data_IF_368348541417
#
_entry.id   IF_368348541417
#
_cell.length_a   1.000
_cell.length_b   1.000
_cell.length_c   1.000
_cell.angle_alpha   90.00
_cell.angle_beta   90.00
_cell.angle_gamma   90.00
#
_symmetry.space_group_name_H-M   'P 1'
#
loop_
_entity.id
_entity.type
_entity.pdbx_description
1 polymer ?
#
# COMPACT_ATOMS: atom_id res chain seq x y z
N UNK A 1 -18.33 3.41 35.21
CA UNK A 1 -18.87 2.61 34.88
C UNK A 1 -19.70 1.82 35.57
N UNK A 2 -20.89 1.38 36.03
CA UNK A 2 -21.45 0.55 37.09
C UNK A 2 -21.74 -0.76 36.58
N UNK A 3 -21.74 -1.49 37.70
CA UNK A 3 -21.92 -2.98 37.18
C UNK A 3 -23.39 -3.51 36.80
N UNK A 4 -24.08 -2.73 36.42
CA UNK A 4 -25.43 -3.21 35.91
C UNK A 4 -25.09 -2.53 34.30
N UNK A 5 -24.85 -1.52 34.10
CA UNK A 5 -24.47 -1.00 32.95
C UNK A 5 -23.43 -1.98 31.81
N UNK A 6 -22.37 -2.95 32.94
CA UNK A 6 -21.41 -3.29 32.10
C UNK A 6 -22.48 -5.03 32.00
N UNK A 7 -23.20 -5.25 32.86
CA UNK A 7 -23.89 -6.58 32.59
C UNK A 7 -24.81 -6.13 31.60
N UNK A 8 -25.28 -5.22 31.14
CA UNK A 8 -26.19 -4.72 30.05
C UNK A 8 -25.65 -4.63 28.34
N UNK A 9 -24.18 -4.08 28.70
CA UNK A 9 -23.63 -4.39 27.40
C UNK A 9 -22.76 -5.65 27.35
N UNK A 10 -22.82 -6.55 27.95
CA UNK A 10 -22.49 -7.79 28.00
C UNK A 10 -23.26 -8.63 27.07
N UNK A 11 -24.47 -8.57 28.01
CA UNK A 11 -25.92 -9.05 27.08
C UNK A 11 -25.96 -8.53 25.97
N UNK A 12 -26.17 -6.91 25.44
CA UNK A 12 -26.10 -6.59 24.05
C UNK A 12 -25.43 -7.33 23.35
N UNK A 13 -23.87 -7.13 23.71
CA UNK A 13 -22.79 -7.93 22.47
C UNK A 13 -22.95 -9.24 21.89
N UNK A 14 -23.78 -10.07 23.52
CA UNK A 14 -23.77 -11.38 23.30
C UNK A 14 -25.02 -11.73 22.44
N UNK A 15 -26.10 -10.95 22.20
CA UNK A 15 -27.32 -11.12 21.76
C UNK A 15 -26.93 -10.50 20.32
N UNK A 16 -26.12 -10.07 19.85
CA UNK A 16 -25.69 -9.18 18.45
C UNK A 16 -24.95 -10.42 17.93
N UNK A 17 -23.92 -11.37 18.79
CA UNK A 17 -23.02 -12.21 18.42
C UNK A 17 -24.07 -13.46 18.44
N UNK A 18 -24.89 -13.92 18.59
CA UNK A 18 -25.67 -14.80 18.38
C UNK A 18 -27.05 -14.47 17.58
N UNK A 19 -27.48 -13.52 17.40
CA UNK A 19 -28.05 -12.99 15.96
C UNK A 19 -27.26 -12.81 14.67
N UNK A 20 -26.05 -12.33 14.50
CA UNK A 20 -25.24 -12.49 13.69
C UNK A 20 -24.61 -14.00 13.77
N UNK A 21 -24.70 -14.83 14.63
CA UNK A 21 -24.43 -16.63 14.23
C UNK A 21 -25.28 -17.02 13.91
N UNK A 22 -26.30 -16.94 14.20
CA UNK A 22 -27.87 -17.50 13.97
C UNK A 22 -28.26 -17.49 11.95
N UNK A 23 -27.94 -15.82 11.83
CA UNK A 23 -28.19 -15.87 10.48
C UNK A 23 -27.13 -15.92 9.34
N UNK A 24 -26.01 -16.31 10.43
CA UNK A 24 -24.66 -16.78 9.28
C UNK A 24 -25.10 -18.42 9.46
N UNK A 25 -25.60 -19.43 10.04
CA UNK A 25 -25.85 -20.29 9.63
C UNK A 25 -27.11 -20.98 8.23
N UNK A 26 -27.72 -19.46 7.97
CA UNK A 26 -28.34 -19.59 6.79
C UNK A 26 -27.67 -19.73 5.33
N UNK A 27 -26.57 -19.03 5.62
CA UNK A 27 -25.94 -18.82 4.37
C UNK A 27 -25.60 -20.20 4.02
N UNK A 28 -25.13 -21.11 4.65
CA UNK A 28 -24.60 -22.59 4.44
C UNK A 28 -26.23 -23.71 4.57
N UNK A 29 -27.63 -23.30 4.07
CA UNK A 29 -28.78 -23.89 3.33
C UNK A 29 -28.58 -23.99 2.14
N UNK A 30 -27.96 -23.42 1.33
CA UNK A 30 -27.80 -23.64 -0.16
C UNK A 30 -26.22 -24.01 -0.32
N UNK A 31 -25.19 -23.96 0.26
CA UNK A 31 -23.93 -24.49 0.36
C UNK A 31 -24.06 -26.01 -0.14
N UNK A 32 -23.82 -25.99 -1.65
CA UNK A 32 -23.35 -27.40 -2.57
C UNK A 32 -21.78 -27.30 -2.86
N UNK A 33 -21.47 -28.22 -2.52
CA UNK A 33 -19.43 -28.64 -3.01
C UNK A 33 -19.83 -29.30 -4.42
N UNK A 34 -19.64 -29.45 -5.73
CA UNK A 34 -18.84 -30.67 -6.44
C UNK A 34 -17.93 -31.55 -5.81
N UNK A 35 -18.45 -32.97 -6.57
CA UNK A 35 -17.75 -34.19 -6.19
C UNK A 35 -15.78 -34.11 -6.28
N UNK A 36 -15.62 -32.79 -6.48
CA UNK A 36 -14.09 -32.64 -7.00
C UNK A 36 -13.65 -32.10 -5.76
N UNK A 37 -14.16 -31.43 -5.22
CA UNK A 37 -13.94 -30.29 -4.11
C UNK A 37 -13.51 -31.01 -2.75
N UNK A 38 -12.56 -31.88 -2.82
CA UNK A 38 -11.91 -33.17 -1.93
C UNK A 38 -11.76 -31.94 -0.41
N UNK A 39 -12.11 -32.42 0.88
CA UNK A 39 -11.63 -32.04 2.01
C UNK A 39 -9.58 -32.35 2.01
N UNK A 40 -9.44 -32.94 1.19
CA UNK A 40 -7.66 -33.55 1.45
C UNK A 40 -7.01 -32.27 0.59
N UNK A 41 -7.35 -31.51 0.39
CA UNK A 41 -6.45 -30.70 -1.28
C UNK A 41 -6.74 -28.81 -0.43
N UNK A 42 -7.46 -28.55 0.81
CA UNK A 42 -7.96 -27.45 0.94
C UNK A 42 -8.82 -26.59 0.57
N UNK A 43 -9.08 -27.32 -0.75
CA UNK A 43 -10.23 -26.42 -2.07
C UNK A 43 -11.62 -26.69 -1.32
N UNK A 44 -11.76 -27.60 -0.71
CA UNK A 44 -13.48 -27.18 0.04
C UNK A 44 -13.68 -26.18 1.19
N UNK A 45 -12.55 -25.84 1.91
CA UNK A 45 -12.35 -25.31 2.62
C UNK A 45 -12.19 -23.46 2.21
N UNK A 46 -11.35 -23.39 1.12
CA UNK A 46 -11.91 -22.38 0.28
C UNK A 46 -12.99 -21.85 -0.07
N UNK A 47 -13.67 -23.05 -0.67
CA UNK A 47 -15.55 -23.00 -1.60
C UNK A 47 -16.24 -22.47 -0.18
N UNK A 48 -15.65 -22.84 0.91
CA UNK A 48 -16.82 -22.67 2.31
C UNK A 48 -16.21 -20.95 2.99
N UNK A 49 -15.03 -20.95 2.61
CA UNK A 49 -14.69 -19.45 3.10
C UNK A 49 -15.16 -18.15 2.20
N UNK A 50 -15.31 -18.47 0.85
CA UNK A 50 -15.74 -17.70 -0.52
C UNK A 50 -17.66 -17.51 -0.04
N UNK A 51 -17.88 -18.78 -0.38
CA UNK A 51 -19.80 -18.58 -0.03
C UNK A 51 -19.36 -18.02 0.81
N UNK A 52 -19.24 -18.19 2.47
CA UNK A 52 -19.31 -17.49 3.58
C UNK A 52 -19.46 -15.57 3.55
N UNK A 53 -18.08 -15.31 2.84
CA UNK A 53 -17.87 -13.96 2.39
C UNK A 53 -18.50 -13.64 1.81
N UNK A 54 -19.11 -14.01 0.50
CA UNK A 54 -20.16 -13.65 -0.12
C UNK A 54 -21.50 -13.30 0.61
N UNK A 55 -22.15 -14.25 1.29
CA UNK A 55 -23.67 -14.30 2.03
C UNK A 55 -23.81 -13.49 3.17
N UNK A 56 -22.61 -12.91 3.72
CA UNK A 56 -22.04 -12.40 4.81
C UNK A 56 -21.01 -11.68 5.35
N UNK A 57 -21.48 -10.35 4.46
CA UNK A 57 -20.33 -9.00 4.00
C UNK A 57 -19.77 -8.52 5.46
N UNK A 58 -20.51 -8.40 6.35
CA UNK A 58 -20.28 -8.08 7.83
C UNK A 58 -18.89 -7.64 7.79
N UNK A 59 -18.14 -8.77 7.72
CA UNK A 59 -16.76 -8.44 8.19
C UNK A 59 -15.96 -7.13 6.96
N UNK A 60 -16.35 -7.14 5.80
CA UNK A 60 -16.43 -5.87 5.41
C UNK A 60 -16.83 -4.56 5.23
N UNK A 61 -18.00 -4.44 5.81
CA UNK A 61 -19.40 -3.53 6.31
C UNK A 61 -18.47 -2.88 7.68
N UNK A 62 -17.66 -4.11 9.10
CA UNK A 62 -17.55 -3.44 10.02
C UNK A 62 -15.64 -2.83 9.70
N UNK A 63 -15.21 -3.39 8.73
CA UNK A 63 -13.52 -3.08 8.43
C UNK A 63 -13.63 -1.71 7.68
N UNK A 64 -14.58 -1.46 7.08
CA UNK A 64 -15.35 0.21 6.11
C UNK A 64 -15.05 1.02 7.08
N UNK A 65 -16.51 0.76 7.91
CA UNK A 65 -16.53 1.74 8.87
C UNK A 65 -15.65 1.68 9.60
N UNK A 66 -15.00 0.58 10.83
CA UNK A 66 -13.93 1.47 10.89
C UNK A 66 -12.83 2.17 10.71
N UNK A 67 -12.56 1.55 9.40
CA UNK A 67 -11.40 2.65 8.57
C UNK A 67 -11.94 3.66 8.64
N UNK A 68 -13.62 4.22 8.31
CA UNK A 68 -14.05 5.25 8.07
C UNK A 68 -14.00 6.40 9.49
N UNK A 69 -14.17 5.54 10.58
CA UNK A 69 -13.99 6.47 11.86
C UNK A 69 -12.77 6.61 12.05
N UNK A 70 -11.88 5.73 11.90
CA UNK A 70 -10.10 6.16 11.87
C UNK A 70 -9.82 7.26 11.16
N UNK A 71 -10.29 7.08 9.53
CA UNK A 71 -10.30 8.19 8.47
C UNK A 71 -10.35 9.46 9.36
N UNK A 72 -11.54 9.56 9.78
CA UNK A 72 -12.43 10.67 10.54
C UNK A 72 -12.40 11.36 11.63
N UNK A 73 -11.61 10.48 12.49
CA UNK A 73 -11.77 11.06 14.47
C UNK A 73 -9.89 11.12 14.01
N UNK A 74 -8.89 10.25 13.72
CA UNK A 74 -7.82 10.15 13.87
C UNK A 74 -6.87 10.67 12.90
N UNK A 75 -7.57 10.76 11.45
CA UNK A 75 -7.03 11.48 10.20
C UNK A 75 -5.87 10.55 9.94
N UNK A 76 -5.96 9.05 10.52
CA UNK A 76 -5.11 8.19 10.62
C UNK A 76 -4.97 7.21 9.16
N UNK A 77 -4.40 7.22 8.18
CA UNK A 77 -4.56 6.44 7.04
C UNK A 77 -3.80 4.82 8.10
N UNK A 78 -4.41 3.56 7.06
CA UNK A 78 -3.43 2.25 7.82
C UNK A 78 -2.20 2.25 7.73
N UNK A 79 -1.70 1.46 8.63
CA UNK A 79 0.16 1.67 8.83
C UNK A 79 0.36 1.59 7.37
N UNK A 80 1.81 2.73 6.91
CA UNK A 80 1.84 2.71 5.28
C UNK A 80 1.53 3.59 4.81
N UNK A 81 0.52 4.82 5.02
CA UNK A 81 0.02 5.51 4.79
C UNK A 81 -0.01 6.88 5.54
N UNK A 82 0.13 8.15 4.16
CA UNK A 82 0.50 9.62 4.85
C UNK A 82 -0.56 10.18 4.26
N UNK A 83 -1.55 10.79 4.81
CA UNK A 83 -2.69 11.48 4.67
C UNK A 83 -2.05 13.08 4.25
N UNK A 84 -2.47 13.19 2.56
CA UNK A 84 -1.83 14.87 1.85
C UNK A 84 -3.64 15.49 2.02
N UNK A 85 -3.40 16.65 1.82
CA UNK A 85 -4.66 17.64 1.27
C UNK A 85 -5.11 17.51 0.03
N UNK A 86 -6.32 17.44 -0.17
CA UNK A 86 -7.57 17.04 -1.16
C UNK A 86 -7.74 15.93 -1.66
N UNK A 87 -7.63 15.06 -0.51
CA UNK A 87 -7.56 13.63 -0.40
C UNK A 87 -6.50 12.88 -1.49
N UNK A 88 -5.49 13.71 -1.09
CA UNK A 88 -4.08 12.83 -1.95
C UNK A 88 -3.87 12.13 -0.59
N UNK A 89 -3.35 10.66 -1.13
CA UNK A 89 -2.61 9.94 -0.64
C UNK A 89 -1.19 9.44 -0.62
N UNK A 90 -0.04 9.43 0.26
CA UNK A 90 0.97 8.87 -0.06
C UNK A 90 1.78 7.71 0.66
N UNK A 91 2.80 6.58 0.50
CA UNK A 91 3.60 5.76 1.41
C UNK A 91 4.19 6.52 2.28
N UNK A 92 4.62 6.12 3.58
CA UNK A 92 5.23 6.38 4.86
C UNK A 92 6.69 6.74 4.11
N UNK A 93 7.19 5.49 3.13
CA UNK A 93 8.35 5.21 3.15
C UNK A 93 9.02 6.40 1.99
N UNK A 94 8.05 7.38 1.63
CA UNK A 94 8.34 8.76 1.24
C UNK A 94 9.03 9.43 2.51
N UNK A 95 8.51 9.30 3.37
CA UNK A 95 8.26 10.77 4.35
C UNK A 95 9.46 9.87 5.51
N UNK A 96 9.77 9.10 6.08
CA UNK A 96 10.23 8.51 7.42
C UNK A 96 11.92 8.64 6.73
N UNK A 97 12.62 8.57 7.36
CA UNK A 97 14.21 8.39 7.68
C UNK A 97 14.50 7.23 7.84
N UNK A 98 15.19 6.74 6.61
CA UNK A 98 15.74 5.37 6.46
C UNK A 98 17.29 5.39 7.34
N UNK A 99 17.16 3.95 8.59
CA UNK A 99 17.84 3.92 9.62
C UNK A 99 19.00 3.34 8.81
N UNK A 100 20.25 3.45 8.46
CA UNK A 100 21.28 3.42 7.84
C UNK A 100 20.91 3.29 6.20
N UNK A 101 20.64 4.55 5.90
CA UNK A 101 20.31 5.15 4.71
C UNK A 101 21.05 5.08 3.86
N UNK A 102 21.99 5.62 4.25
CA UNK A 102 23.76 5.90 3.39
C UNK A 102 24.44 4.48 3.23
N UNK A 103 24.19 3.81 3.90
CA UNK A 103 24.70 2.05 3.81
C UNK A 103 23.99 1.20 2.74
N UNK A 104 22.34 1.70 2.90
CA UNK A 104 21.91 0.50 2.21
C UNK A 104 21.79 1.26 0.95
N UNK A 105 21.88 2.38 0.42
CA UNK A 105 22.45 3.02 -0.99
C UNK A 105 23.72 2.76 -1.02
N UNK A 106 24.50 2.54 -0.84
CA UNK A 106 25.81 1.84 -1.58
C UNK A 106 25.84 0.67 -1.43
N UNK A 107 24.85 -0.22 -0.69
CA UNK A 107 25.09 -1.80 -1.01
C UNK A 107 24.39 -1.67 -2.31
N UNK A 108 23.21 -1.14 -2.15
CA UNK A 108 22.13 -1.47 -3.16
C UNK A 108 22.87 -1.07 -4.74
N UNK A 109 23.48 0.25 -4.67
CA UNK A 109 24.70 0.64 -5.67
C UNK A 109 25.40 -0.37 -6.50
N UNK A 110 26.16 -1.00 -5.61
CA UNK A 110 27.04 -2.42 -5.49
C UNK A 110 26.36 -3.31 -6.50
N UNK A 111 25.21 -3.34 -5.98
CA UNK A 111 24.34 -4.21 -6.67
C UNK A 111 23.82 -4.26 -7.85
N UNK A 112 23.70 -3.00 -8.21
CA UNK A 112 23.32 -2.55 -9.57
C UNK A 112 24.21 -2.76 -10.20
N UNK A 113 25.35 -1.96 -9.72
CA UNK A 113 27.10 -2.67 -10.21
C UNK A 113 26.93 -3.68 -11.27
N UNK A 114 26.90 -4.65 -10.16
CA UNK A 114 27.09 -6.07 -10.30
C UNK A 114 25.90 -6.60 -11.75
N UNK A 115 24.85 -6.08 -11.37
CA UNK A 115 24.12 -6.28 -12.37
C UNK A 115 24.12 -5.61 -13.79
N UNK A 116 24.82 -4.80 -14.04
CA UNK A 116 25.35 -3.92 -14.89
C UNK A 116 26.52 -4.56 -15.89
N UNK A 117 27.04 -5.05 -14.62
CA UNK A 117 28.73 -6.19 -15.34
C UNK A 117 28.24 -7.41 -15.98
N UNK A 118 26.68 -7.98 -15.03
CA UNK A 118 26.75 -9.52 -15.69
C UNK A 118 25.70 -9.08 -17.43
N UNK A 119 24.71 -7.69 -17.40
CA UNK A 119 24.39 -8.05 -18.77
C UNK A 119 25.74 -7.20 -19.76
N UNK A 120 26.30 -6.51 -19.44
CA UNK A 120 27.05 -6.44 -20.57
C UNK A 120 27.87 -7.32 -20.75
N UNK A 121 28.45 -8.44 -19.86
CA UNK A 121 29.15 -9.33 -20.67
C UNK A 121 28.29 -10.59 -21.38
N UNK A 122 26.92 -10.45 -21.44
CA UNK A 122 25.87 -11.27 -22.07
C UNK A 122 25.48 -10.05 -23.63
N UNK A 123 26.26 -9.16 -23.42
CA UNK A 123 25.79 -8.00 -24.57
C UNK A 123 24.60 -7.31 -24.71
N UNK A 124 24.17 -6.60 -23.31
CA UNK A 124 22.76 -6.22 -23.34
C UNK A 124 23.38 -4.73 -22.61
N UNK A 125 22.77 -3.88 -22.62
CA UNK A 125 22.84 -2.85 -22.01
C UNK A 125 22.22 -2.31 -21.14
N UNK A 126 22.52 -1.87 -19.83
CA UNK A 126 21.55 -1.39 -18.86
C UNK A 126 21.13 0.01 -19.19
N UNK A 127 19.83 0.43 -18.83
CA UNK A 127 19.17 1.48 -19.05
C UNK A 127 18.39 1.36 -17.76
N UNK A 128 18.86 2.65 -16.20
CA UNK A 128 17.91 2.45 -15.19
C UNK A 128 17.52 3.70 -15.14
N UNK A 129 16.21 3.19 -14.96
CA UNK A 129 14.27 3.96 -15.06
C UNK A 129 14.55 4.50 -13.27
N UNK A 130 15.25 5.40 -12.52
CA UNK A 130 15.14 5.71 -11.45
C UNK A 130 13.25 6.97 -11.39
N UNK A 131 12.89 6.38 -10.82
CA UNK A 131 11.12 6.49 -10.90
C UNK A 131 11.53 8.09 -9.61
N UNK A 132 10.88 9.16 -9.89
CA UNK A 132 11.48 9.96 -8.81
C UNK A 132 9.83 9.91 -7.66
N UNK A 133 10.06 10.36 -6.35
CA UNK A 133 9.15 10.25 -5.48
C UNK A 133 7.58 10.67 -5.78
N UNK A 134 6.72 10.64 -5.53
CA UNK A 134 5.15 11.26 -5.73
C UNK A 134 5.54 12.64 -4.85
N UNK A 135 5.59 12.40 -3.44
CA UNK A 135 6.02 13.67 -2.83
C UNK A 135 6.55 14.48 -3.42
N UNK A 136 7.63 14.12 -4.21
CA UNK A 136 8.70 15.05 -5.26
C UNK A 136 7.85 15.88 -6.27
N UNK A 137 6.86 15.10 -6.59
CA UNK A 137 6.26 15.36 -8.36
C UNK A 137 4.51 16.19 -7.33
N UNK A 138 4.64 15.79 -6.33
CA UNK A 138 3.07 16.70 -5.74
C UNK A 138 3.50 17.04 -5.11
N UNK A 139 4.29 18.21 -4.14
CA UNK A 139 4.40 18.76 -2.90
C UNK A 139 3.31 19.79 -2.70
N UNK A 140 2.63 20.17 -3.65
CA UNK A 140 1.70 20.89 -3.13
C UNK A 140 0.46 20.37 -2.35
N UNK A 141 0.22 19.02 -2.50
CA UNK A 141 -0.84 18.19 -1.90
C UNK A 141 -0.09 17.91 -1.12
N UNK A 142 1.05 17.84 -0.34
CA UNK A 142 1.78 17.29 0.86
C UNK A 142 0.79 17.98 2.20
N UNK A 143 -0.05 17.02 2.68
CA UNK A 143 0.07 18.12 4.40
C UNK A 143 0.49 18.33 5.69
N UNK A 144 0.08 18.56 6.63
CA UNK A 144 1.44 18.71 7.76
C UNK A 144 2.62 18.16 8.29
N UNK A 145 2.42 16.70 7.78
CA UNK A 145 3.46 15.98 7.78
C UNK A 145 4.52 16.30 6.48
N UNK A 146 5.82 16.51 6.88
CA UNK A 146 6.82 16.95 5.64
C UNK A 146 7.63 15.68 5.52
N UNK A 147 8.12 15.37 4.27
CA UNK A 147 9.01 14.49 4.32
C UNK A 147 10.61 14.64 4.71
N UNK A 148 11.40 13.70 5.63
CA UNK A 148 12.24 13.82 6.19
C UNK A 148 13.55 14.39 5.34
N UNK A 149 14.29 15.46 5.86
CA UNK A 149 14.91 15.94 5.25
C UNK A 149 15.92 15.47 3.82
N UNK A 150 16.34 14.31 4.71
CA UNK A 150 16.88 13.17 3.74
C UNK A 150 16.50 12.55 2.45
N UNK A 151 15.42 13.01 1.93
CA UNK A 151 14.41 12.74 1.44
C UNK A 151 14.66 13.78 -0.32
N UNK A 152 14.68 15.07 0.53
CA UNK A 152 14.91 16.39 -0.70
C UNK A 152 15.99 16.46 -1.53
N UNK A 153 16.94 15.81 -1.22
CA UNK A 153 18.07 15.56 -2.57
C UNK A 153 18.33 14.12 -2.91
N UNK A 154 17.75 12.89 -2.19
CA UNK A 154 18.04 11.74 -2.34
C UNK A 154 18.00 11.43 -4.16
N UNK A 155 16.89 11.86 -4.73
CA UNK A 155 16.53 11.46 -6.14
C UNK A 155 17.87 12.10 -6.56
N UNK A 156 18.61 13.07 -6.64
CA UNK A 156 19.45 13.54 -7.34
C UNK A 156 20.95 13.30 -7.29
N UNK A 157 21.28 12.69 -5.38
CA UNK A 157 22.28 12.31 -5.47
C UNK A 157 22.53 10.60 -5.85
N UNK A 158 21.28 10.26 -5.60
CA UNK A 158 21.47 8.74 -6.30
C UNK A 158 21.34 8.90 -7.74
N UNK A 159 21.29 9.93 -8.55
CA UNK A 159 21.26 9.89 -10.08
C UNK A 159 22.84 10.05 -10.31
N UNK A 160 23.49 11.31 -9.39
CA UNK A 160 24.65 11.47 -9.57
C UNK A 160 25.74 10.55 -9.11
N UNK A 161 24.94 9.53 -8.02
CA UNK A 161 26.18 8.05 -7.77
C UNK A 161 25.97 6.95 -9.34
N UNK A 162 24.65 6.87 -9.57
CA UNK A 162 24.55 6.17 -10.77
C UNK A 162 25.40 6.37 -12.22
N UNK A 163 25.73 7.64 -12.59
CA UNK A 163 26.84 8.62 -13.47
C UNK A 163 28.07 8.45 -12.80
N UNK A 164 28.29 8.44 -12.16
CA UNK A 164 29.75 8.07 -11.35
C UNK A 164 30.13 6.58 -11.87
N UNK A 165 29.59 5.94 -11.77
CA UNK A 165 29.22 4.60 -11.91
C UNK A 165 29.33 3.80 -13.09
N UNK A 166 28.82 4.98 -13.90
CA UNK A 166 29.14 4.48 -15.68
C UNK A 166 27.43 3.90 -15.95
N UNK A 167 26.47 4.16 -15.35
CA UNK A 167 25.42 3.32 -15.37
C UNK A 167 24.75 4.58 -16.30
N UNK A 168 23.88 4.18 -16.98
CA UNK A 168 22.69 5.44 -17.78
C UNK A 168 21.91 5.32 -17.07
N UNK A 169 21.08 6.17 -16.84
CA UNK A 169 19.83 6.36 -15.98
C UNK A 169 19.47 8.20 -16.39
N UNK A 170 18.31 7.76 -17.34
CA UNK A 170 17.56 9.32 -17.48
C UNK A 170 16.81 9.79 -16.56
N UNK A 171 16.84 11.02 -16.34
CA UNK A 171 15.97 11.84 -16.04
C UNK A 171 14.59 12.12 -16.37
N UNK A 172 13.89 11.04 -15.21
CA UNK A 172 12.53 10.88 -15.24
C UNK A 172 11.31 11.79 -14.72
N UNK A 173 12.08 13.09 -13.64
CA UNK A 173 11.59 14.51 -12.96
C UNK A 173 11.28 15.66 -13.88
N UNK A 174 11.69 16.08 -14.70
CA UNK A 174 11.52 17.16 -15.55
C UNK A 174 10.24 16.75 -16.82
N UNK A 175 10.78 15.82 -17.30
CA UNK A 175 9.55 15.38 -18.68
C UNK A 175 7.96 14.73 -17.26
N UNK A 176 7.95 13.67 -16.50
CA UNK A 176 7.44 14.13 -15.41
C UNK A 176 5.99 14.97 -15.18
N UNK A 177 7.20 16.26 -14.46
CA UNK A 177 6.95 17.60 -13.93
C UNK A 177 6.35 18.33 -15.40
N UNK A 178 6.27 18.23 -16.51
CA UNK A 178 5.98 19.38 -17.52
C UNK A 178 5.02 18.71 -18.10
N UNK A 179 4.24 17.45 -17.50
CA UNK A 179 3.26 16.29 -18.32
C UNK A 179 2.31 16.37 -16.99
N UNK A 180 2.38 16.56 -16.17
CA UNK A 180 1.77 17.68 -14.51
C UNK A 180 0.79 18.76 -15.25
N UNK A 181 1.20 19.13 -15.98
CA UNK A 181 0.06 19.94 -17.06
C UNK A 181 -0.81 19.92 -17.95
N UNK A 182 -0.92 18.47 -18.00
CA UNK A 182 -1.80 17.77 -19.06
C UNK A 182 -2.77 17.09 -18.72
N UNK A 183 -2.11 16.27 -16.97
CA UNK A 183 -2.88 16.10 -16.18
C UNK A 183 -2.02 15.31 -15.26
N UNK A 184 -2.73 14.03 -14.51
CA UNK A 184 -2.10 13.83 -13.17
C UNK A 184 -1.36 12.64 -13.38
N UNK A 185 0.16 12.67 -12.83
CA UNK A 185 1.11 11.80 -13.53
C UNK A 185 1.19 10.71 -12.59
N UNK A 186 0.76 10.62 -11.28
CA UNK A 186 0.56 10.08 -10.32
C UNK A 186 -1.15 9.67 -10.04
N UNK A 187 -1.45 8.76 -9.45
CA UNK A 187 -2.85 8.16 -9.25
C UNK A 187 -2.91 8.75 -7.83
N UNK A 188 -4.18 9.82 -7.21
CA UNK A 188 -4.48 10.41 -6.16
C UNK A 188 -4.42 9.53 -4.61
N UNK A 189 -4.77 8.12 -4.74
CA UNK A 189 -4.98 7.71 -3.69
C UNK A 189 -4.18 6.32 -3.84
N UNK A 190 -3.12 6.04 -4.77
CA UNK A 190 -2.17 5.40 -4.81
C UNK A 190 -0.72 5.39 -5.02
N UNK A 191 0.15 4.37 -4.90
CA UNK A 191 1.42 5.08 -5.30
C UNK A 191 2.31 5.05 -6.75
N UNK A 192 1.24 4.12 -7.43
CA UNK A 192 1.31 4.70 -8.62
C UNK A 192 1.35 5.64 -9.68
N UNK A 193 2.40 5.15 -11.20
CA UNK A 193 2.18 6.58 -11.81
C UNK A 193 0.93 6.29 -12.73
N UNK A 194 -0.07 7.30 -13.56
CA UNK A 194 -0.87 7.07 -14.42
C UNK A 194 -0.67 6.58 -15.30
N UNK A 195 -1.23 5.77 -16.71
CA UNK A 195 -0.87 5.22 -17.88
C UNK A 195 -0.87 6.61 -18.59
N UNK A 196 -1.18 7.78 -18.59
CA UNK A 196 -0.94 9.23 -19.26
C UNK A 196 0.15 9.35 -20.35
#
# INVERSE_FOLDING_TARGET
MTRSLRILYIAIFLGILLILGAWSLRSFSNFSTSAETTVLNGKWTKAAETHYDDEFPIKRLGTNLWAALDFKLFNEGRPGVVLGKDQWLYTDEEFDAVANGEQNEADNLALIQGVRDALEKQGSKLVLAIVPAKTRLYPEHIGDNKPASLHADLYQQFHAQVAKAGIFAPDLLAPLQAAKQQGQVFLRTDTHWTPM
#
